data_IF_899793296163
#
_entry.id   IF_899793296163
#
_cell.length_a   1.000
_cell.length_b   1.000
_cell.length_c   1.000
_cell.angle_alpha   90.00
_cell.angle_beta   90.00
_cell.angle_gamma   90.00
#
_symmetry.space_group_name_H-M   'P 1'
#
loop_
_entity.id
_entity.type
_entity.pdbx_description
1 polymer ?
#
# COMPACT_ATOMS: atom_id res chain seq x y z
N UNK A 1 1.60 -3.55 -1.80
CA UNK A 1 3.06 -3.10 -1.93
C UNK A 1 3.19 -1.21 -1.77
N UNK A 2 4.59 -0.99 -2.02
CA UNK A 2 4.07 0.33 -1.42
C UNK A 2 5.79 0.92 -2.08
N UNK A 3 5.36 2.30 -2.76
CA UNK A 3 6.65 2.81 -3.08
C UNK A 3 6.96 3.86 -1.57
N UNK A 4 7.89 3.77 -1.89
CA UNK A 4 8.28 5.67 -0.54
C UNK A 4 9.34 6.70 -1.40
N UNK A 5 8.79 7.91 -1.31
CA UNK A 5 9.85 8.86 -1.84
C UNK A 5 9.88 9.94 -0.22
N UNK A 6 11.30 10.15 0.02
CA UNK A 6 11.82 10.90 1.27
C UNK A 6 12.71 12.22 0.17
N UNK A 7 11.83 13.31 0.90
CA UNK A 7 11.98 14.91 0.44
C UNK A 7 12.10 14.69 -1.06
N UNK A 8 10.99 14.17 -1.42
CA UNK A 8 10.89 14.01 -2.80
C UNK A 8 11.42 13.28 -3.76
N UNK A 9 12.70 12.68 -3.17
CA UNK A 9 13.76 11.25 -4.20
C UNK A 9 13.12 10.23 -3.66
N UNK A 10 13.10 9.39 -4.86
CA UNK A 10 12.47 7.52 -4.64
C UNK A 10 13.49 7.15 -3.94
N UNK A 11 13.16 6.26 -2.74
CA UNK A 11 13.68 5.34 -1.66
C UNK A 11 13.39 4.19 -2.16
N UNK A 12 12.60 3.97 -3.57
CA UNK A 12 12.27 2.43 -3.33
C UNK A 12 10.85 1.76 -3.54
N UNK A 13 10.66 0.88 -3.50
CA UNK A 13 9.12 0.33 -3.81
C UNK A 13 9.46 -1.14 -2.91
N UNK A 14 8.66 -1.15 -2.21
CA UNK A 14 8.58 -2.30 -0.79
C UNK A 14 7.50 -3.22 -1.33
N UNK A 15 7.71 -4.13 -1.92
CA UNK A 15 6.93 -5.51 -2.02
C UNK A 15 6.62 -7.30 -1.68
N UNK A 16 7.99 -7.45 -0.60
CA UNK A 16 8.60 -8.16 -0.25
C UNK A 16 8.98 -8.20 1.24
N UNK A 17 8.51 -8.95 2.41
CA UNK A 17 9.84 -8.36 3.85
C UNK A 17 11.00 -8.83 3.50
N UNK A 18 11.79 -8.18 4.11
CA UNK A 18 11.71 -6.88 5.17
C UNK A 18 11.40 -5.72 4.70
N UNK A 19 9.97 -5.40 5.05
CA UNK A 19 9.40 -4.05 3.95
C UNK A 19 10.20 -2.41 4.61
N UNK A 20 11.73 -2.49 4.08
CA UNK A 20 11.97 -1.62 4.65
C UNK A 20 13.06 -0.37 3.40
N UNK A 21 13.21 0.88 3.68
CA UNK A 21 13.89 1.62 3.04
C UNK A 21 15.17 2.28 3.77
N UNK A 22 16.08 2.62 2.66
CA UNK A 22 17.08 3.36 3.43
C UNK A 22 17.01 5.03 3.90
N UNK A 23 17.37 4.99 5.06
CA UNK A 23 17.21 6.66 5.28
C UNK A 23 18.07 7.47 5.14
N UNK A 24 19.24 7.25 4.12
CA UNK A 24 20.46 8.59 3.47
C UNK A 24 20.06 9.44 3.27
N UNK A 25 18.25 9.74 2.70
CA UNK A 25 17.88 10.95 2.11
C UNK A 25 17.37 11.68 3.12
N UNK A 26 17.45 11.39 4.71
CA UNK A 26 16.88 12.45 5.67
C UNK A 26 17.91 13.14 5.85
N UNK A 27 17.13 14.14 6.34
CA UNK A 27 18.04 15.74 6.73
C UNK A 27 17.79 16.09 7.44
N UNK A 28 18.63 16.45 8.98
CA UNK A 28 18.30 17.26 10.23
C UNK A 28 17.27 18.12 10.13
N UNK A 29 15.98 18.01 11.07
CA UNK A 29 14.72 18.77 10.96
C UNK A 29 13.69 18.08 10.14
N UNK A 30 12.82 18.64 9.33
CA UNK A 30 11.66 18.02 9.29
C UNK A 30 11.75 17.38 7.52
N UNK A 31 11.42 16.42 7.27
CA UNK A 31 11.52 15.38 6.27
C UNK A 31 10.17 15.42 5.78
N UNK A 32 10.01 15.74 4.48
CA UNK A 32 8.44 14.79 4.02
C UNK A 32 8.51 13.32 3.35
N UNK A 33 7.92 12.45 4.14
CA UNK A 33 7.38 11.62 3.70
C UNK A 33 6.41 11.15 2.61
N UNK A 34 6.96 10.70 1.36
CA UNK A 34 5.24 10.07 0.64
C UNK A 34 5.29 9.01 0.54
N UNK A 35 4.29 7.83 1.08
CA UNK A 35 3.94 6.56 1.07
C UNK A 35 2.59 6.60 -0.31
N UNK A 36 3.13 5.62 -1.56
CA UNK A 36 1.82 5.69 -2.37
C UNK A 36 1.70 3.80 -2.47
N UNK A 37 0.68 3.76 -2.10
CA UNK A 37 0.30 2.10 -1.15
C UNK A 37 -0.24 1.97 -2.82
N UNK A 38 -0.09 0.31 -3.82
CA UNK A 38 -1.33 -0.39 -4.16
C UNK A 38 -1.88 -1.54 -3.59
N UNK A 39 -2.87 -1.70 -3.74
CA UNK A 39 -3.63 -2.56 -3.21
C UNK A 39 -4.33 -3.24 -4.07
N UNK A 40 -4.67 -4.87 -3.82
CA UNK A 40 -5.10 -5.59 -4.58
C UNK A 40 -7.08 -5.48 -4.90
N UNK A 41 -7.04 -5.72 -6.45
CA UNK A 41 -8.88 -5.21 -6.74
C UNK A 41 -9.90 -6.39 -5.84
N UNK A 42 -9.39 -6.47 -4.78
CA UNK A 42 -10.54 -8.32 -4.34
C UNK A 42 -11.74 -7.03 -4.02
N UNK A 43 -11.10 -6.23 -2.78
CA UNK A 43 -12.27 -5.55 -1.78
C UNK A 43 -13.09 -4.54 -2.74
N UNK A 44 -12.63 -4.41 -4.25
CA UNK A 44 -13.67 -3.55 -5.42
C UNK A 44 -14.37 -4.10 -6.24
N UNK A 45 -13.89 -5.17 -6.05
CA UNK A 45 -14.52 -6.11 -7.01
C UNK A 45 -16.23 -6.84 -6.53
N UNK A 46 -15.81 -7.31 -5.18
CA UNK A 46 -16.36 -7.71 -3.95
C UNK A 46 -17.97 -6.64 -3.26
N UNK A 47 -17.45 -5.10 -3.94
CA UNK A 47 -18.29 -4.40 -4.04
C UNK A 47 -18.91 -3.96 -5.15
N UNK A 48 -18.60 -4.75 -6.01
CA UNK A 48 -19.39 -4.87 -7.55
C UNK A 48 -20.27 -5.89 -7.44
N UNK A 49 -19.66 -7.14 -6.64
CA UNK A 49 -20.67 -7.97 -6.91
C UNK A 49 -22.31 -7.94 -6.10
N UNK A 50 -22.09 -7.22 -5.16
CA UNK A 50 -22.89 -6.65 -4.27
C UNK A 50 -23.70 -5.58 -5.07
N UNK A 51 -23.39 -4.25 -5.39
CA UNK A 51 -24.13 -4.01 -6.22
C UNK A 51 -22.90 -3.04 -7.22
N UNK A 52 -23.61 -3.57 -8.66
CA UNK A 52 -22.59 -2.64 -10.13
C UNK A 52 -22.72 -2.02 -9.89
N UNK A 53 -21.77 -1.18 -10.45
CA UNK A 53 -21.95 0.41 -10.51
C UNK A 53 -21.99 0.71 -12.15
N UNK A 54 -22.13 0.05 -13.02
CA UNK A 54 -21.72 0.25 -14.34
C UNK A 54 -20.26 0.62 -15.15
N UNK A 55 -19.68 0.48 -14.28
CA UNK A 55 -18.26 0.47 -14.76
C UNK A 55 -16.98 -0.31 -14.96
N UNK A 56 -18.04 -1.62 -14.23
CA UNK A 56 -17.33 -2.46 -14.34
C UNK A 56 -18.29 -3.88 -14.92
N UNK A 57 -17.94 -4.57 -16.28
CA UNK A 57 -18.14 -5.62 -16.62
C UNK A 57 -18.35 -7.11 -16.19
N UNK A 58 -19.59 -8.10 -16.33
CA UNK A 58 -18.99 -9.63 -16.55
C UNK A 58 -17.62 -10.04 -17.39
N UNK A 59 -17.07 -10.87 -16.80
CA UNK A 59 -16.76 -11.40 -16.12
C UNK A 59 -16.69 -11.17 -14.55
N UNK A 60 -15.92 -9.77 -14.55
CA UNK A 60 -15.29 -9.09 -13.33
C UNK A 60 -16.32 -8.59 -12.42
N UNK A 61 -17.31 -8.94 -12.11
CA UNK A 61 -18.38 -8.14 -11.17
C UNK A 61 -18.72 -9.50 -10.57
N UNK A 62 -18.40 -10.52 -11.33
CA UNK A 62 -18.92 -12.29 -11.04
C UNK A 62 -16.91 -12.75 -10.03
N UNK A 63 -16.15 -12.25 -10.60
CA UNK A 63 -14.74 -12.80 -9.69
C UNK A 63 -15.06 -13.19 -8.31
N UNK A 64 -16.22 -12.90 -7.38
CA UNK A 64 -16.06 -12.64 -5.99
C UNK A 64 -17.79 -12.76 -5.74
N UNK A 65 -18.30 -13.74 -4.98
CA UNK A 65 -19.47 -13.59 -4.32
C UNK A 65 -19.72 -12.34 -3.37
N UNK A 66 -20.97 -11.96 -3.58
CA UNK A 66 -21.42 -10.65 -2.31
C UNK A 66 -21.32 -11.15 -0.92
N UNK A 67 -21.00 -11.55 -0.67
CA UNK A 67 -20.69 -12.49 0.94
C UNK A 67 -19.07 -12.55 1.20
N UNK A 68 -18.03 -12.39 0.31
CA UNK A 68 -17.01 -12.81 0.00
C UNK A 68 -15.68 -11.75 1.46
N UNK A 69 -14.91 -12.11 2.06
CA UNK A 69 -14.55 -11.16 3.51
C UNK A 69 -13.92 -10.50 2.40
N UNK A 70 -13.93 -8.93 2.84
CA UNK A 70 -13.18 -8.20 2.38
C UNK A 70 -11.43 -8.30 3.33
N UNK A 71 -10.61 -8.10 2.87
CA UNK A 71 -9.40 -8.26 3.44
C UNK A 71 -8.73 -6.45 3.87
N UNK A 72 -7.73 -6.38 4.97
CA UNK A 72 -7.05 -5.40 4.87
C UNK A 72 -6.30 -5.12 4.07
N UNK A 73 -6.26 -3.43 3.59
CA UNK A 73 -5.91 -2.30 2.56
C UNK A 73 -5.40 -1.19 2.63
N UNK A 74 -4.19 -1.24 2.03
CA UNK A 74 -3.72 0.27 2.53
C UNK A 74 -2.49 0.03 3.78
N UNK A 75 -1.48 0.92 3.83
CA UNK A 75 -0.76 1.30 5.02
C UNK A 75 -1.17 0.54 6.47
N UNK A 76 -1.29 -0.78 6.55
CA UNK A 76 -1.54 -0.73 8.27
C UNK A 76 -0.63 -0.34 9.24
N UNK A 77 0.55 0.08 9.20
CA UNK A 77 1.74 0.09 10.47
C UNK A 77 1.81 -0.64 11.24
N UNK A 78 2.64 -0.44 12.20
CA UNK A 78 2.77 0.80 12.71
C UNK A 78 4.15 1.41 11.93
N UNK A 79 4.59 2.75 11.38
CA UNK A 79 5.83 2.81 10.64
C UNK A 79 6.96 3.09 11.45
N UNK A 80 8.01 2.64 11.48
CA UNK A 80 9.33 3.53 12.24
C UNK A 80 10.49 3.81 11.97
N UNK A 81 10.67 4.40 12.51
CA UNK A 81 12.19 4.90 12.09
C UNK A 81 13.50 3.52 12.99
N UNK A 82 13.89 2.87 12.34
CA UNK A 82 14.76 1.92 13.21
C UNK A 82 16.64 2.66 12.94
N UNK A 83 17.07 2.57 14.52
CA UNK A 83 18.36 2.77 14.51
C UNK A 83 19.24 1.93 14.75
N UNK A 84 19.94 1.08 13.53
CA UNK A 84 20.80 -0.12 14.39
C UNK A 84 21.79 0.74 14.92
N UNK A 85 22.26 0.70 16.47
CA UNK A 85 22.98 0.81 16.90
C UNK A 85 24.50 -0.05 16.40
N UNK A 86 25.61 0.27 15.70
CA UNK A 86 26.80 -0.75 15.80
C UNK A 86 28.00 -0.26 17.07
N UNK A 87 28.25 -1.22 18.03
CA UNK A 87 29.08 -0.90 19.14
C UNK A 87 30.49 -0.78 18.27
#
# INVERSE_FOLDING_TARGET
MARVKINGGDAGVLWKAPYRVSTSALRSGTNRIEVSVTSPWRNRLIAEARSSTGTLYPPMTGVFTDDAEILPAGLLGPMSLVYNHRP
#
